data_IF_711966547392
#
_entry.id   IF_711966547392
#
_cell.length_a   1.000
_cell.length_b   1.000
_cell.length_c   1.000
_cell.angle_alpha   90.00
_cell.angle_beta   90.00
_cell.angle_gamma   90.00
#
_symmetry.space_group_name_H-M   'P 1'
#
loop_
_entity.id
_entity.type
_entity.pdbx_description
1 polymer ?
#
# COMPACT_ATOMS: atom_id res chain seq x y z
N UNK A 1 0.04 26.37 35.28
CA UNK A 1 0.27 24.95 35.08
C UNK A 1 -0.56 24.10 34.40
N UNK A 2 -1.82 23.23 34.69
CA UNK A 2 -2.52 22.81 34.33
C UNK A 2 -2.75 22.34 33.40
N UNK A 3 -2.90 23.42 32.20
CA UNK A 3 -3.62 23.45 30.82
C UNK A 3 -2.69 22.78 29.90
N UNK A 4 -1.43 22.46 30.30
CA UNK A 4 -0.75 21.87 29.04
C UNK A 4 -0.37 20.29 29.00
N UNK A 5 -1.04 19.93 29.84
CA UNK A 5 -0.74 18.27 30.12
C UNK A 5 -2.14 18.18 29.83
N UNK A 6 -3.20 18.45 29.72
CA UNK A 6 -4.13 17.83 29.44
C UNK A 6 -4.39 18.08 28.01
N UNK A 7 -3.98 19.31 26.89
CA UNK A 7 -4.31 19.30 25.41
C UNK A 7 -3.15 18.51 24.99
N UNK A 8 -1.94 17.98 26.08
CA UNK A 8 -0.47 17.00 25.26
C UNK A 8 -1.51 15.84 25.10
N UNK A 9 -2.18 15.20 26.39
CA UNK A 9 -2.87 14.09 26.43
C UNK A 9 -3.75 13.78 25.26
N UNK A 10 -4.54 14.92 24.78
CA UNK A 10 -5.74 14.58 24.07
C UNK A 10 -5.04 14.73 22.87
N UNK A 11 -3.68 15.48 21.86
CA UNK A 11 -2.94 14.94 21.00
C UNK A 11 -2.24 14.03 21.30
N UNK A 12 -1.90 13.28 22.29
CA UNK A 12 -1.19 12.06 21.73
C UNK A 12 -2.36 10.55 21.55
N UNK A 13 -3.41 11.02 21.93
CA UNK A 13 -4.29 9.98 22.14
C UNK A 13 -5.11 9.77 20.12
N UNK A 14 -5.24 10.99 19.82
CA UNK A 14 -5.26 11.16 18.44
C UNK A 14 -4.66 10.76 17.18
N UNK A 15 -2.93 10.35 17.34
CA UNK A 15 -1.77 9.86 16.99
C UNK A 15 -1.76 8.81 17.15
N UNK A 16 -2.07 8.20 18.55
CA UNK A 16 -2.62 6.73 18.10
C UNK A 16 -3.78 6.29 18.15
N UNK A 17 -5.07 6.95 18.17
CA UNK A 17 -5.66 6.60 17.22
C UNK A 17 -5.73 5.85 15.62
N UNK A 18 -4.95 7.36 14.80
CA UNK A 18 -4.86 7.56 13.77
C UNK A 18 -3.56 6.18 13.20
N UNK A 19 -2.54 6.13 14.35
CA UNK A 19 -1.42 5.01 13.90
C UNK A 19 -2.64 3.71 13.81
N UNK A 20 -3.24 2.92 15.50
CA UNK A 20 -3.66 1.83 14.76
C UNK A 20 -4.99 2.22 13.57
N UNK A 21 -5.51 3.10 13.29
CA UNK A 21 -6.75 2.89 12.33
C UNK A 21 -6.15 2.65 10.80
N UNK A 22 -4.97 3.45 10.74
CA UNK A 22 -3.80 3.11 9.44
C UNK A 22 -3.88 1.69 9.45
N UNK A 23 -2.85 1.14 10.65
CA UNK A 23 -2.62 -0.34 10.51
C UNK A 23 -3.52 -1.18 10.41
N UNK A 24 -4.89 -1.00 11.09
CA UNK A 24 -6.40 -1.68 10.78
C UNK A 24 -6.35 -1.86 8.86
N UNK A 25 -6.91 -0.44 8.73
CA UNK A 25 -7.05 -0.53 7.28
C UNK A 25 -5.93 -1.04 6.22
N UNK A 26 -4.99 -0.93 6.34
CA UNK A 26 -3.65 -1.70 5.86
C UNK A 26 -3.83 -3.44 5.79
N UNK A 27 -4.21 -3.86 7.48
CA UNK A 27 -4.29 -5.24 7.71
C UNK A 27 -5.99 -5.51 6.83
N UNK A 28 -6.58 -5.01 6.88
CA UNK A 28 -7.82 -5.08 5.98
C UNK A 28 -7.64 -5.11 4.58
N UNK A 29 -6.54 -4.38 4.02
CA UNK A 29 -6.48 -4.64 2.95
C UNK A 29 -5.76 -5.93 2.29
N UNK A 30 -4.81 -6.33 3.36
CA UNK A 30 -4.36 -7.83 3.13
C UNK A 30 -5.44 -8.77 3.25
N UNK A 31 -6.19 -8.65 4.07
CA UNK A 31 -7.20 -9.49 4.47
C UNK A 31 -8.13 -9.56 3.05
N UNK A 32 -8.75 -8.54 2.41
CA UNK A 32 -9.25 -8.22 1.52
C UNK A 32 -8.32 -9.44 0.15
N UNK A 33 -7.49 -8.92 -0.41
CA UNK A 33 -6.24 -9.24 -0.94
C UNK A 33 -6.13 -10.75 -1.12
N UNK A 34 -6.16 -11.43 0.20
CA UNK A 34 -6.27 -12.77 0.29
C UNK A 34 -7.80 -14.02 0.15
N UNK A 35 -8.78 -12.61 0.59
CA UNK A 35 -10.33 -13.64 0.78
C UNK A 35 -10.89 -13.29 -1.25
N UNK A 36 -10.58 -12.09 -1.39
CA UNK A 36 -11.42 -11.69 -2.92
C UNK A 36 -10.54 -12.72 -3.94
N UNK A 37 -11.12 -13.64 -4.19
CA UNK A 37 -10.86 -14.41 -5.27
C UNK A 37 -11.65 -13.76 -6.65
N UNK A 38 -10.43 -12.83 -7.19
CA UNK A 38 -11.21 -12.67 -8.52
C UNK A 38 -10.69 -13.19 -9.70
N UNK A 39 -10.78 -14.22 -10.48
CA UNK A 39 -10.18 -15.13 -11.23
C UNK A 39 -9.45 -14.58 -12.39
N UNK A 40 -9.11 -13.34 -12.10
CA UNK A 40 -7.87 -12.54 -13.34
C UNK A 40 -6.60 -13.08 -13.02
N UNK A 41 -6.69 -14.01 -14.53
CA UNK A 41 -5.36 -14.92 -14.48
C UNK A 41 -3.93 -13.48 -14.95
N UNK A 42 -3.98 -12.67 -14.88
CA UNK A 42 -3.26 -11.26 -14.42
C UNK A 42 -2.51 -10.77 -13.29
N UNK A 43 -1.21 -11.08 -13.17
CA UNK A 43 -0.52 -9.69 -12.20
C UNK A 43 -0.45 -9.22 -11.58
N UNK A 44 -0.49 -8.78 -10.17
CA UNK A 44 -1.22 -7.63 -9.66
C UNK A 44 -2.43 -6.87 -9.78
N UNK A 45 -3.56 -7.70 -9.91
CA UNK A 45 -4.92 -7.31 -10.27
C UNK A 45 -5.13 -6.98 -8.93
N UNK A 46 -5.10 -7.50 -7.93
CA UNK A 46 -5.56 -7.28 -6.77
C UNK A 46 -4.19 -5.85 -6.15
N UNK A 47 -3.99 -5.30 -7.39
CA UNK A 47 -3.29 -3.66 -6.90
C UNK A 47 -4.80 -3.06 -6.99
N UNK A 48 -5.61 -2.92 -7.91
CA UNK A 48 -6.70 -2.26 -7.55
C UNK A 48 -7.15 -1.88 -5.95
N UNK A 49 -7.31 -2.82 -5.44
CA UNK A 49 -8.44 -2.47 -4.04
C UNK A 49 -7.15 -2.37 -3.33
N UNK A 50 -5.94 -3.07 -3.15
CA UNK A 50 -4.98 -3.07 -2.12
C UNK A 50 -4.28 -1.36 -2.75
N UNK A 51 -3.66 -0.75 -3.75
CA UNK A 51 -3.81 0.74 -3.74
C UNK A 51 -4.86 1.45 -3.30
N UNK A 52 -5.90 1.18 -4.01
CA UNK A 52 -7.14 2.20 -3.25
C UNK A 52 -7.55 2.42 -1.86
N UNK A 53 -7.22 1.14 -0.59
CA UNK A 53 -7.11 1.46 0.27
C UNK A 53 -5.99 1.94 1.19
N UNK A 54 -4.93 1.50 0.48
CA UNK A 54 -3.74 2.57 0.41
C UNK A 54 -3.35 3.88 0.78
N UNK A 55 -4.31 4.53 -0.46
CA UNK A 55 -3.83 5.79 -0.74
C UNK A 55 -4.98 6.37 0.12
N UNK A 56 -5.89 5.73 0.14
CA UNK A 56 -7.02 6.60 0.77
C UNK A 56 -6.51 6.49 1.89
N UNK A 57 -5.73 5.77 3.31
CA UNK A 57 -5.45 6.32 4.29
C UNK A 57 -4.13 7.16 3.96
N UNK A 58 -3.39 7.40 3.30
CA UNK A 58 -2.60 8.04 2.72
C UNK A 58 -3.28 9.73 2.51
N UNK A 59 -4.41 9.57 2.05
CA UNK A 59 -4.75 11.28 1.35
C UNK A 59 -5.90 11.07 2.40
N UNK A 60 -6.41 10.59 3.52
CA UNK A 60 -6.87 11.28 4.53
C UNK A 60 -6.12 11.52 5.62
N UNK A 61 -4.93 11.00 5.84
CA UNK A 61 -4.55 10.93 7.49
C UNK A 61 -3.06 12.18 6.77
N UNK A 62 -2.69 12.57 7.93
CA UNK A 62 -1.63 13.85 8.44
C UNK A 62 -0.53 13.51 9.10
N UNK A 63 -0.64 11.99 9.23
CA UNK A 63 1.01 11.61 9.85
C UNK A 63 1.95 11.39 8.24
N UNK A 64 3.01 11.46 8.65
CA UNK A 64 4.46 11.32 7.59
C UNK A 64 3.97 10.03 7.23
N UNK A 65 3.92 8.96 7.88
CA UNK A 65 4.59 7.51 7.55
C UNK A 65 3.13 7.12 7.05
N UNK A 66 1.71 7.50 6.98
CA UNK A 66 0.65 6.53 7.29
C UNK A 66 0.24 5.66 6.31
N UNK A 67 1.37 5.61 4.72
CA UNK A 67 1.20 4.49 4.14
C UNK A 67 2.07 3.23 4.50
N UNK A 68 3.43 3.31 5.09
CA UNK A 68 4.11 2.95 5.54
C UNK A 68 3.15 1.80 6.81
N UNK A 69 3.02 2.79 8.07
CA UNK A 69 1.73 2.14 9.17
C UNK A 69 0.75 1.38 8.37
N UNK A 70 0.51 1.44 7.20
CA UNK A 70 -0.85 0.76 6.73
C UNK A 70 -0.04 -0.31 6.11
N UNK A 71 0.90 -0.43 5.07
CA UNK A 71 1.70 -1.29 4.87
C UNK A 71 2.04 -2.52 5.81
N UNK A 72 2.49 -1.63 7.18
CA UNK A 72 2.98 -2.46 8.18
C UNK A 72 1.72 -3.62 8.49
N UNK A 73 0.58 -3.15 9.09
CA UNK A 73 -0.50 -3.81 8.96
C UNK A 73 -1.10 -4.88 7.77
N UNK A 74 -0.58 -4.89 6.53
CA UNK A 74 -1.16 -5.71 5.33
C UNK A 74 -0.10 -6.74 5.47
N UNK A 75 1.61 -6.36 5.68
CA UNK A 75 2.71 -7.37 6.41
C UNK A 75 2.13 -8.31 6.97
N UNK A 76 1.67 -7.19 9.19
CA UNK A 76 1.19 -8.79 10.21
C UNK A 76 0.21 -9.33 9.43
N UNK A 77 -0.65 -9.13 8.66
CA UNK A 77 -1.83 -10.21 7.96
C UNK A 77 -1.29 -10.96 7.16
N UNK A 78 -0.17 -10.68 6.26
CA UNK A 78 0.19 -11.86 5.09
C UNK A 78 1.62 -12.99 6.50
N UNK A 79 1.66 -12.67 7.62
CA UNK A 79 2.35 -13.08 8.60
C UNK A 79 1.57 -14.39 9.20
N UNK A 80 0.17 -14.15 9.46
CA UNK A 80 -1.02 -15.07 9.99
C UNK A 80 -0.96 -16.43 8.76
N UNK A 81 -0.63 -17.56 9.68
CA UNK A 81 -0.84 -19.07 9.09
C UNK A 81 -2.31 -18.90 8.24
N UNK A 82 -3.37 -18.55 8.11
CA UNK A 82 -4.73 -18.46 7.72
C UNK A 82 -4.76 -17.94 6.20
N UNK A 83 -3.62 -16.66 6.38
CA UNK A 83 -3.46 -15.72 4.98
C UNK A 83 -3.15 -16.51 3.67
N UNK A 84 -2.97 -17.26 3.67
CA UNK A 84 -3.00 -18.46 2.50
C UNK A 84 -1.94 -18.23 1.52
N UNK A 85 -0.87 -17.45 1.99
CA UNK A 85 0.09 -16.63 1.13
C UNK A 85 1.44 -17.74 1.01
N UNK A 86 1.90 -17.96 0.07
CA UNK A 86 2.65 -19.08 -0.63
C UNK A 86 3.98 -18.27 -0.83
N UNK A 87 4.28 -17.04 -0.85
CA UNK A 87 5.51 -16.38 -1.20
C UNK A 87 5.95 -15.88 0.33
N UNK A 88 7.38 -16.36 0.30
CA UNK A 88 8.02 -16.45 1.13
C UNK A 88 8.41 -14.80 1.61
N UNK A 89 8.48 -13.73 1.24
CA UNK A 89 9.36 -12.73 0.86
C UNK A 89 7.64 -11.57 0.85
N UNK A 90 6.79 -11.79 0.64
CA UNK A 90 5.39 -11.30 0.66
C UNK A 90 4.66 -10.25 1.92
N UNK A 91 5.35 -10.33 3.13
CA UNK A 91 5.14 -10.04 4.41
C UNK A 91 6.59 -8.56 3.91
N UNK A 92 7.33 -8.85 3.40
CA UNK A 92 8.52 -7.62 3.31
C UNK A 92 8.19 -6.72 2.05
N UNK A 93 7.96 -7.45 0.50
CA UNK A 93 7.22 -6.64 -0.80
C UNK A 93 6.39 -5.71 -0.28
N UNK A 94 5.32 -6.44 0.69
CA UNK A 94 4.10 -4.98 0.75
C UNK A 94 4.40 -4.24 1.40
N UNK A 95 5.31 -3.97 1.86
CA UNK A 95 5.62 -2.88 2.91
C UNK A 95 6.15 -1.95 2.22
N UNK A 96 7.32 -1.87 0.82
CA UNK A 96 7.51 -1.06 0.15
C UNK A 96 6.78 -0.17 -0.56
N UNK A 97 5.18 -0.81 -1.07
CA UNK A 97 4.53 0.50 -1.48
C UNK A 97 4.03 1.18 -0.64
N UNK A 98 3.96 1.16 0.72
CA UNK A 98 3.84 2.36 1.80
C UNK A 98 5.11 2.73 1.79
N UNK A 99 6.20 2.89 2.12
CA UNK A 99 7.24 3.20 2.12
C UNK A 99 7.64 4.27 0.77
N UNK A 100 7.31 3.49 -0.35
CA UNK A 100 7.46 4.42 -1.69
C UNK A 100 6.57 5.78 -1.35
N UNK A 101 5.38 5.53 -1.32
CA UNK A 101 4.73 6.66 -1.47
C UNK A 101 4.63 7.81 -0.05
N UNK A 102 4.99 7.67 0.74
CA UNK A 102 5.36 8.22 1.86
C UNK A 102 6.75 8.80 1.88
N UNK A 103 7.45 8.35 1.07
CA UNK A 103 8.69 8.98 0.71
C UNK A 103 8.77 10.27 -0.08
N UNK A 104 8.24 9.57 -1.37
CA UNK A 104 7.55 10.58 -2.26
C UNK A 104 6.84 11.79 -1.90
N UNK A 105 5.89 11.41 -0.94
CA UNK A 105 4.79 12.37 -0.33
C UNK A 105 5.79 13.36 0.59
N UNK A 106 6.95 12.91 1.02
CA UNK A 106 7.52 13.78 1.84
C UNK A 106 8.70 15.02 1.16
N UNK A 107 9.13 14.16 -0.54
CA UNK A 107 10.05 14.81 -1.29
C UNK A 107 9.00 15.94 -2.40
N UNK A 108 7.86 15.54 -2.51
CA UNK A 108 6.90 16.54 -3.28
C UNK A 108 5.76 16.94 -3.02
N UNK A 109 6.07 17.90 -2.07
CA UNK A 109 5.02 18.25 -1.04
C UNK A 109 3.78 18.87 -1.64
N UNK A 110 4.28 19.65 -3.17
CA UNK A 110 3.60 20.59 -3.81
C UNK A 110 2.33 20.26 -4.75
N UNK A 111 2.58 18.60 -5.05
CA UNK A 111 1.96 17.85 -6.11
C UNK A 111 1.26 17.19 -5.70
N UNK A 112 0.66 17.06 -4.44
CA UNK A 112 -0.38 15.97 -3.76
C UNK A 112 -1.64 15.80 -3.97
N UNK A 113 -1.85 16.72 -5.07
CA UNK A 113 -3.55 17.20 -5.00
C UNK A 113 -3.97 16.40 -6.62
N UNK A 114 -2.96 16.09 -7.36
CA UNK A 114 -3.50 16.05 -8.98
C UNK A 114 -3.87 14.35 -9.00
N UNK A 115 -4.37 13.65 -9.46
CA UNK A 115 -5.34 12.87 -9.91
C UNK A 115 -4.06 11.45 -10.92
N UNK A 116 -3.36 12.53 -11.79
CA UNK A 116 -2.27 12.12 -12.51
C UNK A 116 -1.02 11.68 -11.48
N UNK A 117 -1.04 12.93 -10.31
CA UNK A 117 0.21 12.33 -9.74
C UNK A 117 0.22 10.80 -9.01
N UNK A 118 -1.08 11.04 -8.10
CA UNK A 118 -1.30 10.30 -7.17
C UNK A 118 -1.41 8.94 -8.25
N UNK A 119 -2.32 8.72 -9.05
CA UNK A 119 -2.01 7.12 -10.03
C UNK A 119 -0.90 6.94 -9.95
N UNK A 120 -0.04 7.92 -10.77
CA UNK A 120 1.35 7.18 -11.38
C UNK A 120 2.52 7.18 -10.11
N UNK A 121 2.25 7.93 -9.07
CA UNK A 121 2.90 7.43 -7.46
C UNK A 121 2.27 6.50 -6.83
N UNK A 122 1.45 5.81 -6.78
CA UNK A 122 0.69 4.33 -6.80
C UNK A 122 0.79 2.92 -7.86
N UNK A 123 1.12 3.37 -8.63
CA UNK A 123 1.36 2.64 -10.16
C UNK A 123 2.93 2.26 -9.24
N UNK A 124 3.85 3.28 -9.63
CA UNK A 124 5.18 2.94 -9.14
C UNK A 124 5.14 1.99 -7.91
N UNK A 125 5.02 2.63 -6.69
CA UNK A 125 4.90 2.04 -5.43
C UNK A 125 4.28 0.76 -5.83
N UNK A 126 3.50 0.27 -6.49
CA UNK A 126 2.81 -0.89 -6.48
C UNK A 126 3.85 -1.82 -7.66
N UNK A 127 4.35 -1.07 -8.31
CA UNK A 127 5.40 -1.99 -9.07
C UNK A 127 6.88 -2.74 -8.48
N UNK A 128 6.70 -2.11 -7.28
CA UNK A 128 8.02 -2.60 -6.72
C UNK A 128 8.15 -3.63 -6.29
N UNK A 129 6.85 -4.53 -5.64
CA UNK A 129 6.45 -5.74 -5.36
C UNK A 129 7.33 -6.46 -6.77
N UNK A 130 6.64 -7.04 -7.40
CA UNK A 130 7.68 -7.77 -9.11
C UNK A 130 9.36 -7.23 -8.63
N UNK A 131 9.51 -5.81 -8.72
CA UNK A 131 10.89 -5.45 -8.68
C UNK A 131 11.59 -6.53 -7.58
N UNK A 132 11.30 -6.61 -6.51
CA UNK A 132 12.03 -6.97 -5.23
C UNK A 132 11.93 -8.60 -5.66
N UNK A 133 10.77 -9.02 -6.06
CA UNK A 133 10.44 -10.68 -6.39
C UNK A 133 11.55 -11.14 -7.00
N UNK A 134 11.64 -10.25 -8.51
CA UNK A 134 12.72 -10.26 -9.59
C UNK A 134 14.45 -10.91 -8.54
N UNK A 135 14.81 -9.16 -8.11
CA UNK A 135 15.71 -9.85 -7.13
C UNK A 135 16.09 -10.67 -6.10
N UNK A 136 14.90 -10.85 -5.62
CA UNK A 136 15.28 -12.43 -4.70
C UNK A 136 15.16 -13.83 -5.72
N UNK A 137 14.65 -13.49 -6.45
CA UNK A 137 14.51 -14.56 -7.27
C UNK A 137 15.99 -14.97 -8.05
N UNK A 138 16.59 -13.94 -8.31
CA UNK A 138 18.07 -13.82 -8.78
C UNK A 138 18.94 -13.86 -7.91
N UNK A 139 18.89 -13.53 -6.82
CA UNK A 139 20.01 -13.95 -5.33
C UNK A 139 19.17 -15.88 -5.13
N UNK A 140 18.44 -15.98 -4.96
CA UNK A 140 17.79 -17.35 -3.95
C UNK A 140 18.11 -19.12 -4.69
N UNK A 141 17.46 -18.51 -6.61
CA UNK A 141 16.80 -19.10 -6.97
C UNK A 141 15.24 -19.58 -7.04
N UNK A 142 14.70 -18.84 -5.77
CA UNK A 142 12.95 -19.11 -5.82
C UNK A 142 12.09 -18.57 -7.33
N UNK A 143 11.32 -19.84 -7.91
CA UNK A 143 10.98 -19.60 -9.03
C UNK A 143 9.76 -19.43 -8.97
N UNK A 144 9.12 -17.91 -9.08
CA UNK A 144 7.52 -17.72 -9.61
C UNK A 144 7.27 -17.40 -10.95
N UNK A 145 6.19 -18.14 -10.75
CA UNK A 145 5.57 -18.47 -12.09
C UNK A 145 4.92 -17.28 -12.87
N UNK A 146 4.92 -16.35 -12.45
CA UNK A 146 4.33 -15.32 -13.38
C UNK A 146 5.65 -14.27 -13.69
N UNK A 147 6.77 -14.65 -13.49
CA UNK A 147 8.12 -13.88 -13.75
C UNK A 147 8.82 -15.18 -14.86
N UNK A 148 8.33 -16.40 -14.95
CA UNK A 148 8.89 -17.44 -16.05
C UNK A 148 9.09 -16.49 -17.73
N UNK A 149 7.96 -15.52 -17.90
CA UNK A 149 8.31 -14.90 -19.11
C UNK A 149 9.14 -13.54 -18.89
N UNK A 150 10.01 -13.33 -17.75
CA UNK A 150 10.77 -12.00 -17.46
C UNK A 150 9.81 -11.07 -16.58
N UNK A 151 10.85 -9.97 -16.19
CA UNK A 151 10.22 -9.03 -15.17
C UNK A 151 9.05 -7.67 -15.65
N UNK A 152 9.16 -7.76 -17.36
CA UNK A 152 8.62 -6.53 -18.03
C UNK A 152 7.07 -7.34 -17.54
N UNK A 153 6.58 -8.05 -18.32
CA UNK A 153 4.54 -8.34 -17.86
C UNK A 153 4.23 -7.57 -16.16
N UNK A 154 4.89 -8.64 -15.01
CA UNK A 154 4.76 -8.39 -13.93
C UNK A 154 5.12 -6.99 -13.31
N UNK A 155 6.35 -6.20 -13.92
CA UNK A 155 6.03 -5.12 -13.69
C UNK A 155 4.96 -4.19 -14.36
N UNK A 156 4.85 -3.87 -15.64
CA UNK A 156 4.14 -2.86 -16.37
C UNK A 156 1.98 -3.41 -15.58
N UNK A 157 2.31 -5.16 -15.63
CA UNK A 157 0.80 -4.88 -15.00
C UNK A 157 0.22 -4.32 -13.61
N UNK A 158 1.25 -4.71 -12.41
CA UNK A 158 1.45 -3.98 -11.42
C UNK A 158 1.23 -2.38 -11.28
N UNK A 159 2.23 -2.02 -12.47
CA UNK A 159 2.08 -0.36 -12.46
C UNK A 159 0.42 0.13 -13.13
N UNK A 160 0.10 -0.90 -14.17
CA UNK A 160 -1.02 -0.16 -14.06
C UNK A 160 -2.38 -0.42 -13.41
N UNK A 161 -2.36 -1.64 -12.37
CA UNK A 161 -3.22 -2.08 -11.71
C UNK A 161 -3.58 -0.88 -10.06
N UNK A 162 -1.66 -0.64 -9.83
CA UNK A 162 -1.64 -0.21 -8.75
C UNK A 162 -2.29 1.55 -9.26
N UNK A 163 -1.94 2.46 -10.30
CA UNK A 163 -2.55 3.38 -10.58
C UNK A 163 -3.44 3.42 -11.00
N UNK A 164 -4.48 2.20 -11.44
CA UNK A 164 -6.08 2.70 -11.21
C UNK A 164 -6.94 2.52 -10.24
N UNK A 165 -6.53 1.85 -8.91
CA UNK A 165 -6.27 1.99 -7.84
C UNK A 165 -5.99 3.36 -7.15
N UNK A 166 -5.07 3.59 -7.30
CA UNK A 166 -4.64 5.31 -6.66
C UNK A 166 -5.68 5.97 -7.57
N UNK A 167 -6.10 6.15 -8.48
CA UNK A 167 -6.84 6.83 -8.67
C UNK A 167 -8.36 7.10 -8.52
N UNK A 168 -8.72 5.45 -8.29
CA UNK A 168 -9.83 5.21 -7.68
C UNK A 168 -9.67 6.13 -6.23
N UNK A 169 -9.12 5.73 -5.56
CA UNK A 169 -8.92 6.14 -4.18
C UNK A 169 -9.31 7.69 -3.80
N UNK A 170 -8.56 8.31 -4.89
CA UNK A 170 -8.59 9.63 -5.74
C UNK A 170 -9.95 10.34 -5.35
N UNK A 171 -10.81 9.83 -6.66
CA UNK A 171 -11.84 10.14 -7.43
C UNK A 171 -12.96 9.62 -5.59
N UNK A 172 -13.22 9.05 -5.22
CA UNK A 172 -13.61 8.25 -3.86
C UNK A 172 -13.60 9.62 -2.97
N UNK A 173 -12.31 10.12 -2.85
CA UNK A 173 -12.20 10.94 -1.42
C UNK A 173 -12.56 12.32 -1.89
N UNK A 174 -12.57 12.60 -3.25
CA UNK A 174 -13.32 13.72 -3.74
C UNK A 174 -14.90 14.13 -3.96
N UNK A 175 -15.21 12.85 -4.12
CA UNK A 175 -16.64 12.88 -3.46
C UNK A 175 -17.11 12.80 -2.47
N UNK A 176 -16.22 12.12 -1.46
CA UNK A 176 -17.10 12.07 -0.32
C UNK A 176 -16.40 13.35 0.39
N UNK A 177 -15.44 14.03 0.19
CA UNK A 177 -15.17 15.39 0.73
C UNK A 177 -15.81 16.25 0.23
N UNK A 178 -16.52 16.28 -0.57
CA UNK A 178 -17.71 17.83 -1.21
C UNK A 178 -19.17 17.77 -0.53
#
# INVERSE_FOLDING_TARGET
MTTNSIFATKSISKTITEVLLLFVIGFFAAFLHAKLRIPLKMPGHHGLEFMLIIMSGRTLSKLGAASTLSSLGASAFFLMPFAGIKDPIMPIAILLPGIMIDLFYYVTPKIKTSVVFIGLLAGIAYAMIPMVRFIFSLTTGYVYTNMAGGLAYPLISHFIWGTAGGMLAYGIIKVVKK
#
